data_IF_078470759358
#
_entry.id   IF_078470759358
#
_cell.length_a   1.000
_cell.length_b   1.000
_cell.length_c   1.000
_cell.angle_alpha   90.00
_cell.angle_beta   90.00
_cell.angle_gamma   90.00
#
_symmetry.space_group_name_H-M   'P 1'
#
loop_
_entity.id
_entity.type
_entity.pdbx_description
1 polymer ?
#
# COMPACT_ATOMS: atom_id res chain seq x y z
N UNK A 1 -21.35 13.68 -12.55
CA UNK A 1 -21.25 13.89 -11.41
C UNK A 1 -19.88 12.58 -11.10
N UNK A 2 -18.46 12.79 -10.10
CA UNK A 2 -18.77 11.57 -9.41
C UNK A 2 -19.06 10.96 -8.43
N UNK A 3 -19.37 9.68 -8.37
CA UNK A 3 -20.25 8.91 -7.25
C UNK A 3 -19.51 9.15 -5.79
N UNK A 4 -20.66 9.24 -4.62
CA UNK A 4 -20.10 9.61 -3.42
C UNK A 4 -18.91 8.17 -3.50
N UNK A 5 -18.05 8.26 -2.97
CA UNK A 5 -17.21 7.38 -2.42
C UNK A 5 -17.74 7.13 -0.87
N UNK A 6 -17.99 5.29 -1.53
CA UNK A 6 -18.55 4.60 -0.18
C UNK A 6 -17.55 4.74 1.07
N UNK A 7 -17.67 5.03 1.93
CA UNK A 7 -16.85 4.70 3.36
C UNK A 7 -16.56 3.48 3.47
N UNK A 8 -15.47 2.83 3.08
CA UNK A 8 -14.94 1.67 3.18
C UNK A 8 -14.64 1.46 5.18
N UNK A 9 -15.18 0.55 5.42
CA UNK A 9 -15.18 0.26 7.09
C UNK A 9 -13.56 -0.10 7.21
N UNK A 10 -12.99 -0.70 6.36
CA UNK A 10 -11.58 -0.81 7.33
C UNK A 10 -10.36 0.58 6.94
N UNK A 11 -11.11 1.67 6.45
CA UNK A 11 -10.33 2.73 6.48
C UNK A 11 -10.55 3.59 7.42
N UNK A 12 -12.53 3.44 8.19
CA UNK A 12 -13.13 3.91 9.30
C UNK A 12 -11.99 3.37 10.55
N UNK A 13 -11.84 2.16 10.72
CA UNK A 13 -10.92 1.00 11.54
C UNK A 13 -10.09 1.50 12.05
N UNK A 14 -9.20 1.76 10.73
CA UNK A 14 -7.61 2.17 10.68
C UNK A 14 -7.44 3.61 11.67
N UNK A 15 -8.42 4.63 11.40
CA UNK A 15 -9.02 6.36 11.48
C UNK A 15 -9.11 6.30 12.83
N UNK A 16 -9.71 5.07 13.36
CA UNK A 16 -10.42 4.96 14.85
C UNK A 16 -8.89 4.99 15.75
N UNK A 17 -8.59 3.68 15.21
CA UNK A 17 -7.41 3.25 15.68
C UNK A 17 -6.17 4.18 15.79
N UNK A 18 -5.73 5.05 15.16
CA UNK A 18 -5.06 5.97 15.08
C UNK A 18 -5.47 7.04 15.81
N UNK A 19 -6.38 7.30 16.28
CA UNK A 19 -7.19 8.80 17.05
C UNK A 19 -7.39 7.82 18.65
N UNK A 20 -7.59 6.37 18.70
CA UNK A 20 -7.41 5.79 20.05
C UNK A 20 -6.30 6.06 20.48
N UNK A 21 -4.83 5.50 19.37
CA UNK A 21 -3.61 5.76 19.93
C UNK A 21 -2.83 6.93 20.20
N UNK A 22 -3.75 7.86 19.24
CA UNK A 22 -3.03 9.70 19.77
C UNK A 22 -3.64 9.80 21.07
N UNK A 23 -4.84 9.77 21.38
CA UNK A 23 -5.10 10.14 22.57
C UNK A 23 -4.80 9.25 23.56
N UNK A 24 -4.26 7.72 23.81
CA UNK A 24 -3.72 7.21 24.58
C UNK A 24 -1.99 7.31 24.87
N UNK A 25 -1.47 8.23 23.53
CA UNK A 25 -0.08 8.25 24.00
C UNK A 25 0.01 9.31 24.51
N UNK A 26 -1.44 10.42 24.18
CA UNK A 26 -1.27 11.69 24.97
C UNK A 26 -1.71 11.85 26.39
N UNK A 27 -2.26 11.10 26.77
CA UNK A 27 -3.14 11.04 28.17
C UNK A 27 -1.69 9.83 28.60
N UNK A 28 -1.27 9.05 28.14
CA UNK A 28 0.21 8.82 29.17
C UNK A 28 1.15 9.14 29.50
N UNK A 29 1.32 10.19 28.67
CA UNK A 29 2.72 11.54 28.33
C UNK A 29 2.13 12.49 29.56
N UNK A 30 0.93 13.12 29.40
CA UNK A 30 -0.08 14.05 30.38
C UNK A 30 0.29 13.24 32.15
N UNK A 31 -0.13 12.04 32.20
CA UNK A 31 -0.08 11.55 33.76
C UNK A 31 1.09 11.00 33.99
N UNK A 32 2.06 10.77 33.04
CA UNK A 32 3.66 10.31 33.64
C UNK A 32 3.90 12.06 34.19
N UNK A 33 3.81 12.77 33.53
CA UNK A 33 4.62 13.86 33.76
C UNK A 33 3.73 15.49 34.98
N UNK A 34 2.37 14.17 35.51
CA UNK A 34 1.94 15.03 36.11
C UNK A 34 1.24 16.57 36.24
N UNK A 35 0.62 16.47 35.04
CA UNK A 35 0.09 17.52 34.20
C UNK A 35 -1.00 18.39 34.99
N UNK A 36 -1.24 19.47 34.98
CA UNK A 36 -2.83 19.92 36.26
C UNK A 36 -3.73 19.78 35.13
N UNK A 37 -5.01 19.68 35.44
CA UNK A 37 -6.05 19.80 34.81
C UNK A 37 -6.48 20.34 33.49
N UNK A 38 -6.10 21.53 33.30
CA UNK A 38 -6.08 22.55 32.57
C UNK A 38 -4.89 22.43 31.02
N UNK A 39 -3.88 22.39 31.81
CA UNK A 39 -3.00 21.63 30.88
C UNK A 39 -3.22 20.39 29.99
N UNK A 40 -3.73 19.34 30.56
CA UNK A 40 -4.63 18.54 30.21
C UNK A 40 -5.40 18.38 29.15
N UNK A 41 -6.68 20.04 29.28
CA UNK A 41 -7.48 20.23 28.47
C UNK A 41 -6.44 20.56 26.94
N UNK A 42 -5.33 21.60 27.25
CA UNK A 42 -4.85 22.09 26.31
C UNK A 42 -4.33 20.75 25.24
N UNK A 43 -3.97 20.21 25.86
CA UNK A 43 -3.25 18.69 24.98
C UNK A 43 -4.25 17.75 24.56
N UNK A 44 -5.23 17.80 25.19
CA UNK A 44 -6.69 17.55 24.34
C UNK A 44 -7.22 18.41 23.22
N UNK A 45 -7.27 19.81 22.98
CA UNK A 45 -7.46 20.18 21.93
C UNK A 45 -6.66 20.41 20.87
N UNK A 46 -5.06 20.60 21.41
CA UNK A 46 -3.96 20.30 20.54
C UNK A 46 -4.25 18.65 19.61
N UNK A 47 -4.71 17.61 20.32
CA UNK A 47 -4.84 16.57 19.61
C UNK A 47 -5.63 16.11 18.70
N UNK A 48 -6.96 17.13 19.22
CA UNK A 48 -8.22 16.87 18.15
C UNK A 48 -7.85 17.84 17.02
N UNK A 49 -7.33 18.97 17.04
CA UNK A 49 -6.66 19.85 16.19
C UNK A 49 -5.68 18.77 14.43
N UNK A 50 -4.96 17.76 15.43
CA UNK A 50 -3.51 16.98 14.52
C UNK A 50 -4.77 16.27 13.89
N UNK A 51 -5.61 15.65 14.95
CA UNK A 51 -6.31 14.45 13.96
C UNK A 51 -6.88 14.78 12.69
N UNK A 52 -7.57 15.91 12.97
CA UNK A 52 -8.65 16.88 12.33
C UNK A 52 -7.53 16.99 10.38
N UNK A 53 -6.22 17.66 10.96
CA UNK A 53 -5.65 17.77 9.81
C UNK A 53 -4.98 16.28 9.18
N UNK A 54 -4.33 15.52 10.12
CA UNK A 54 -4.12 14.09 9.73
C UNK A 54 -5.01 13.24 9.33
N UNK A 55 -6.71 13.78 9.32
CA UNK A 55 -7.63 12.60 8.62
C UNK A 55 -7.62 13.44 7.20
N UNK A 56 -7.68 14.67 6.87
CA UNK A 56 -7.32 15.37 5.79
C UNK A 56 -6.11 15.27 4.81
N UNK A 57 -5.02 15.14 5.60
CA UNK A 57 -3.65 14.57 4.43
C UNK A 57 -3.60 13.25 4.06
N UNK A 58 -4.35 12.53 5.00
CA UNK A 58 -4.16 11.07 4.80
C UNK A 58 -5.45 11.10 3.36
N UNK A 59 -6.49 11.54 3.42
CA UNK A 59 -7.28 11.59 2.41
C UNK A 59 -6.71 12.41 1.26
N UNK A 60 -5.67 13.30 1.21
CA UNK A 60 -5.41 14.26 0.29
C UNK A 60 -4.66 12.95 -0.24
N UNK A 61 -3.27 12.62 0.22
CA UNK A 61 -1.99 11.72 -0.01
C UNK A 61 -2.88 10.72 -0.55
N UNK A 62 -3.81 9.68 -0.13
CA UNK A 62 -4.30 8.90 -0.70
C UNK A 62 -4.83 8.90 -2.62
N UNK A 63 -5.62 10.25 -2.53
CA UNK A 63 -6.05 10.70 -3.85
C UNK A 63 -4.95 10.54 -5.00
N UNK A 64 -3.74 11.37 -4.18
CA UNK A 64 -2.43 11.26 -5.01
C UNK A 64 -1.91 10.41 -5.87
N UNK A 65 -2.42 8.99 -5.13
CA UNK A 65 -1.31 7.78 -5.00
C UNK A 65 -0.14 8.06 -4.20
N UNK A 66 -0.13 9.02 -3.16
CA UNK A 66 1.56 8.89 -2.41
C UNK A 66 1.61 8.19 -1.77
N UNK A 67 0.14 7.80 -1.39
CA UNK A 67 0.50 5.92 -0.42
C UNK A 67 0.32 4.80 -0.91
N UNK A 68 1.44 3.95 -0.79
CA UNK A 68 1.90 2.52 -2.08
C UNK A 68 1.16 2.73 -3.31
N UNK A 69 1.07 3.89 -4.01
CA UNK A 69 1.01 3.94 -5.41
C UNK A 69 -0.65 3.73 -5.56
N UNK A 70 -1.72 3.93 -4.57
CA UNK A 70 -3.01 2.90 -4.97
C UNK A 70 -3.88 4.14 -4.44
N UNK A 71 -5.28 4.55 -5.11
CA UNK A 71 -5.73 5.34 -4.07
C UNK A 71 -6.81 4.43 -3.47
N UNK A 72 -6.79 3.07 -3.34
CA UNK A 72 -7.87 2.39 -2.72
C UNK A 72 -6.94 1.99 -1.44
N UNK A 73 -6.14 2.67 -0.75
CA UNK A 73 -5.03 2.17 0.11
C UNK A 73 -6.14 2.01 1.80
N UNK A 74 -5.97 0.71 2.17
CA UNK A 74 -6.57 0.72 3.65
C UNK A 74 -5.10 1.29 4.43
N UNK A 75 -5.58 2.10 5.51
CA UNK A 75 -4.41 2.34 6.57
C UNK A 75 -4.05 1.67 7.17
N UNK A 76 -4.53 0.14 7.63
CA UNK A 76 -4.31 -0.58 8.69
C UNK A 76 -2.84 -0.34 8.80
N UNK A 77 -1.89 -1.03 8.30
CA UNK A 77 -0.38 -0.91 8.44
C UNK A 77 -0.15 0.07 8.59
N UNK A 78 -0.19 1.70 8.20
CA UNK A 78 0.06 2.91 8.77
C UNK A 78 -0.37 3.12 10.42
N UNK A 79 -1.39 2.39 10.58
CA UNK A 79 -2.41 2.76 11.86
C UNK A 79 -1.44 1.55 12.87
N UNK A 80 -0.62 0.16 12.53
CA UNK A 80 -0.07 -0.36 13.41
C UNK A 80 1.46 0.40 13.40
N UNK A 81 1.70 0.52 12.42
CA UNK A 81 3.12 1.37 12.46
C UNK A 81 2.75 2.46 13.15
N UNK A 82 2.28 3.54 13.29
CA UNK A 82 1.76 4.29 14.07
C UNK A 82 1.69 3.99 15.52
N UNK A 83 0.85 2.97 16.25
CA UNK A 83 0.86 2.42 16.74
C UNK A 83 2.03 1.89 17.51
N UNK A 84 3.40 1.50 17.30
CA UNK A 84 4.25 1.10 17.32
C UNK A 84 4.82 2.62 17.20
N UNK A 85 5.31 3.11 16.58
CA UNK A 85 5.56 4.60 16.83
C UNK A 85 5.37 5.33 18.37
N UNK A 86 4.18 5.38 18.37
CA UNK A 86 3.73 5.96 19.32
C UNK A 86 3.79 5.14 20.74
N UNK A 87 3.97 3.57 20.94
CA UNK A 87 4.81 2.85 21.94
C UNK A 87 6.47 3.43 22.25
N UNK A 88 7.05 3.93 20.76
CA UNK A 88 8.19 3.84 20.51
C UNK A 88 8.30 5.60 21.74
N UNK A 89 7.32 6.74 21.40
CA UNK A 89 7.69 7.71 21.71
C UNK A 89 7.54 8.13 23.32
N UNK A 90 6.65 6.96 23.90
CA UNK A 90 6.25 7.14 25.41
C UNK A 90 7.28 6.67 25.56
N UNK A 91 8.07 5.11 25.58
CA UNK A 91 9.10 4.86 26.07
C UNK A 91 10.60 5.73 26.14
N UNK A 92 11.07 6.33 24.73
CA UNK A 92 11.66 7.24 24.36
C UNK A 92 11.57 8.50 25.28
N UNK A 93 10.72 8.95 26.14
CA UNK A 93 9.90 10.07 26.95
C UNK A 93 11.12 9.55 28.74
N UNK A 94 11.48 8.34 28.48
CA UNK A 94 12.36 8.19 30.00
C UNK A 94 13.83 8.65 29.34
N UNK A 95 13.96 8.89 28.53
CA UNK A 95 15.80 9.09 27.68
C UNK A 95 15.87 10.69 28.41
N UNK A 96 16.74 10.88 28.18
CA UNK A 96 17.47 12.38 28.72
C UNK A 96 16.91 13.26 27.14
N UNK A 97 16.54 14.38 27.86
CA UNK A 97 16.08 15.45 26.81
C UNK A 97 16.47 15.51 25.36
N UNK A 98 17.84 15.62 25.73
CA UNK A 98 18.27 16.00 24.27
C UNK A 98 18.80 14.49 23.09
N UNK A 99 19.10 13.34 24.40
CA UNK A 99 19.34 11.79 22.93
C UNK A 99 18.21 11.28 22.92
N UNK A 100 17.31 12.13 23.09
CA UNK A 100 15.77 11.43 22.19
C UNK A 100 15.74 10.89 20.89
N UNK A 101 15.71 9.35 20.54
CA UNK A 101 16.33 8.92 19.44
C UNK A 101 14.70 9.23 18.46
N UNK A 102 14.18 10.15 17.92
CA UNK A 102 13.16 10.38 17.30
C UNK A 102 13.12 10.50 15.89
N UNK A 103 14.13 10.58 15.56
CA UNK A 103 14.18 9.82 14.22
C UNK A 103 13.71 8.32 13.87
N UNK A 104 13.17 7.78 15.19
CA UNK A 104 12.78 5.99 14.59
C UNK A 104 12.05 6.24 14.08
N UNK A 105 11.13 6.69 14.82
CA UNK A 105 9.63 7.07 14.66
C UNK A 105 9.13 7.23 13.07
N UNK A 106 10.30 8.14 12.32
CA UNK A 106 9.83 9.24 11.34
C UNK A 106 10.21 8.40 10.21
N UNK A 107 10.96 7.47 10.57
CA UNK A 107 12.25 6.43 9.37
C UNK A 107 11.25 5.37 9.43
N UNK A 108 10.41 4.90 10.19
CA UNK A 108 9.30 3.58 10.34
C UNK A 108 8.13 4.36 9.80
N UNK A 109 7.64 5.53 10.12
CA UNK A 109 6.23 5.76 9.47
C UNK A 109 6.49 6.17 7.76
N UNK A 110 8.02 6.57 7.13
CA UNK A 110 8.09 6.35 5.77
C UNK A 110 8.28 5.52 5.16
N UNK A 111 8.77 4.56 5.76
CA UNK A 111 8.95 3.34 5.27
C UNK A 111 7.18 2.41 4.76
N UNK A 112 6.41 2.81 5.27
CA UNK A 112 4.65 2.51 5.18
C UNK A 112 3.89 3.11 4.40
N UNK A 113 4.23 4.89 4.51
CA UNK A 113 3.67 5.52 3.72
C UNK A 113 4.87 6.52 2.90
N UNK A 114 4.62 7.83 3.22
CA UNK A 114 5.07 9.07 2.26
C UNK A 114 6.13 9.74 3.41
N UNK A 115 6.92 10.95 2.72
CA UNK A 115 7.56 11.66 3.54
C UNK A 115 6.87 12.75 3.94
N UNK A 116 5.91 12.93 3.66
CA UNK A 116 4.54 14.45 3.88
C UNK A 116 4.11 13.66 5.46
N UNK A 117 3.20 13.07 5.22
CA UNK A 117 2.62 11.83 6.83
C UNK A 117 3.41 12.04 7.40
N UNK A 118 4.93 11.11 7.41
CA UNK A 118 6.10 11.14 8.36
C UNK A 118 6.66 12.39 9.44
N UNK A 119 6.34 13.28 8.28
CA UNK A 119 7.34 14.62 9.05
C UNK A 119 6.08 15.12 9.73
N UNK A 120 4.26 15.17 9.09
CA UNK A 120 3.24 15.61 9.98
C UNK A 120 3.30 14.53 11.49
N UNK A 121 3.37 13.61 11.00
CA UNK A 121 3.48 12.94 12.56
C UNK A 121 4.32 13.16 13.37
N UNK A 122 5.56 13.22 12.52
CA UNK A 122 7.21 13.33 13.64
C UNK A 122 7.35 14.38 14.77
N UNK A 123 6.26 15.77 13.43
CA UNK A 123 6.49 16.72 14.02
C UNK A 123 5.03 16.81 15.47
N UNK A 124 4.18 16.03 15.35
CA UNK A 124 3.01 16.31 15.98
C UNK A 124 3.83 15.56 17.29
N UNK A 125 4.43 14.19 17.40
CA UNK A 125 5.60 13.62 18.23
C UNK A 125 6.15 14.40 19.08
N UNK A 126 6.77 15.43 18.33
CA UNK A 126 7.95 16.11 19.47
C UNK A 126 7.54 16.89 19.91
N UNK A 127 6.55 18.07 19.29
CA UNK A 127 5.79 18.34 19.93
C UNK A 127 4.93 18.59 21.21
N UNK A 128 4.38 16.37 20.99
CA UNK A 128 3.57 15.89 22.17
C UNK A 128 4.76 16.15 23.34
N UNK A 129 6.05 15.36 23.00
CA UNK A 129 7.41 15.29 23.96
C UNK A 129 8.20 16.41 24.58
N UNK A 130 7.94 17.68 23.61
CA UNK A 130 8.19 18.82 23.96
C UNK A 130 7.26 19.62 25.21
N UNK A 131 6.13 19.67 25.13
CA UNK A 131 5.01 20.14 25.97
C UNK A 131 4.50 19.31 27.47
N UNK A 132 4.81 18.12 26.79
CA UNK A 132 4.43 17.23 28.33
C UNK A 132 5.48 16.86 29.32
N UNK A 133 6.46 16.42 28.63
CA UNK A 133 8.02 15.56 29.83
C UNK A 133 8.74 17.16 29.58
N UNK A 134 8.74 17.95 29.73
CA UNK A 134 9.33 19.37 29.59
C UNK A 134 10.60 19.49 28.80
N UNK A 135 11.16 20.50 27.93
CA UNK A 135 12.26 20.80 26.83
C UNK A 135 11.84 22.13 26.67
N UNK A 136 13.49 22.27 26.90
CA UNK A 136 13.71 23.61 26.47
C UNK A 136 13.71 23.63 24.57
N UNK A 137 13.86 25.08 24.34
CA UNK A 137 13.09 25.65 23.17
C UNK A 137 14.50 24.95 22.07
N UNK A 138 15.35 24.80 22.65
CA UNK A 138 17.00 24.00 21.67
C UNK A 138 16.64 22.70 21.97
N UNK A 139 15.62 22.11 22.24
CA UNK A 139 15.92 20.24 22.25
C UNK A 139 14.35 20.49 21.56
N UNK A 140 13.16 21.24 21.31
CA UNK A 140 11.93 21.11 20.65
C UNK A 140 12.92 21.25 19.06
N UNK A 141 13.55 22.64 18.64
CA UNK A 141 14.25 22.44 17.74
C UNK A 141 15.87 21.39 16.96
N UNK A 142 16.09 20.67 18.16
CA UNK A 142 16.63 19.62 17.34
C UNK A 142 15.96 18.33 17.11
N UNK A 143 15.07 18.06 17.69
CA UNK A 143 13.76 17.29 17.33
C UNK A 143 13.18 17.73 16.23
N UNK A 144 12.79 18.78 15.66
CA UNK A 144 12.24 19.19 14.39
C UNK A 144 13.04 19.02 13.18
N UNK A 145 14.51 19.47 13.37
CA UNK A 145 15.35 19.09 12.48
C UNK A 145 16.04 17.69 11.84
N UNK A 146 15.62 17.09 13.42
CA UNK A 146 15.84 15.80 13.12
C UNK A 146 14.76 14.94 12.19
N UNK A 147 13.70 15.12 12.91
CA UNK A 147 12.58 14.49 11.92
C UNK A 147 12.63 14.77 10.12
N UNK A 148 12.79 16.15 10.27
CA UNK A 148 12.77 16.66 8.76
C UNK A 148 13.92 15.87 8.25
N UNK A 149 14.78 15.73 8.53
CA UNK A 149 16.54 15.14 7.84
C UNK A 149 15.75 13.23 8.01
N UNK A 150 15.43 13.15 8.95
CA UNK A 150 14.53 11.49 8.93
C UNK A 150 14.11 10.87 7.95
N UNK A 151 13.06 11.99 7.73
CA UNK A 151 12.11 11.71 6.43
C UNK A 151 12.96 11.65 5.23
N UNK A 152 13.61 12.70 4.96
CA UNK A 152 14.57 13.20 3.88
C UNK A 152 15.33 12.00 3.50
N UNK A 153 16.06 11.55 4.45
CA UNK A 153 17.08 10.37 4.34
C UNK A 153 16.51 8.83 3.97
N UNK A 154 15.07 9.01 4.74
CA UNK A 154 14.12 7.71 4.49
C UNK A 154 13.67 7.34 3.36
N UNK A 155 13.59 8.66 2.57
CA UNK A 155 13.02 8.71 0.84
C UNK A 155 14.22 7.67 0.21
N UNK A 156 15.28 8.42 0.34
CA UNK A 156 16.78 7.72 -0.14
C UNK A 156 17.05 6.69 0.32
N UNK A 157 16.83 5.53 1.28
CA UNK A 157 16.80 4.24 1.76
C UNK A 157 15.57 3.77 1.34
N UNK A 158 14.53 4.26 0.50
CA UNK A 158 14.00 3.46 -0.41
C UNK A 158 14.80 3.00 -1.70
N UNK A 159 15.96 3.05 -2.21
CA UNK A 159 16.85 3.05 -3.01
C UNK A 159 17.72 1.73 -2.58
N UNK A 160 18.00 0.94 -3.83
CA UNK A 160 19.17 -0.47 -2.70
C UNK A 160 20.51 -0.20 -2.96
N UNK A 161 20.46 1.28 -3.86
CA UNK A 161 22.06 1.32 -4.16
C UNK A 161 23.15 2.21 -3.33
N UNK A 162 22.34 3.02 -2.50
CA UNK A 162 22.49 4.03 -1.52
C UNK A 162 22.18 3.53 0.08
N UNK A 163 22.11 2.60 0.28
CA UNK A 163 21.23 1.92 1.83
C UNK A 163 22.16 2.15 2.71
N UNK A 164 23.80 1.71 2.68
CA UNK A 164 24.70 1.79 3.86
C UNK A 164 24.74 3.33 3.53
N UNK A 165 25.54 3.99 2.92
CA UNK A 165 25.95 5.13 2.86
C UNK A 165 24.72 6.28 3.28
N UNK A 166 23.56 5.95 3.34
CA UNK A 166 22.46 6.73 3.61
C UNK A 166 22.14 6.45 5.29
N UNK A 167 22.29 4.99 5.88
CA UNK A 167 22.27 4.98 7.08
C UNK A 167 23.37 5.20 7.94
N UNK A 168 24.41 5.20 7.11
CA UNK A 168 25.76 6.28 7.82
C UNK A 168 25.53 7.36 7.93
N UNK A 169 24.71 8.04 7.49
CA UNK A 169 24.76 9.36 7.61
C UNK A 169 23.57 10.19 8.70
N UNK A 170 22.69 8.98 8.40
CA UNK A 170 21.80 8.59 9.52
C UNK A 170 22.45 8.59 10.47
N UNK A 171 23.15 8.30 11.19
CA UNK A 171 23.93 7.79 12.20
C UNK A 171 24.79 9.23 12.45
N UNK A 172 25.72 9.63 11.84
CA UNK A 172 26.21 11.08 12.11
C UNK A 172 25.13 12.22 12.38
N UNK A 173 24.26 12.39 11.70
CA UNK A 173 22.77 13.24 12.17
C UNK A 173 22.46 13.04 13.34
N UNK A 174 22.22 11.96 13.79
CA UNK A 174 21.89 11.92 15.19
C UNK A 174 22.71 11.68 15.83
N UNK A 175 23.91 11.72 16.08
CA UNK A 175 25.04 11.95 17.21
C UNK A 175 25.15 13.52 17.02
N UNK A 176 25.57 14.07 16.25
CA UNK A 176 26.05 15.64 15.87
C UNK A 176 25.17 16.67 16.37
N UNK A 177 23.82 16.29 15.62
CA UNK A 177 22.63 17.28 16.28
C UNK A 177 22.23 17.34 17.55
N UNK A 178 22.01 16.32 18.36
CA UNK A 178 22.12 16.42 19.98
C UNK A 178 22.65 17.14 20.46
N UNK A 179 24.37 16.62 20.05
CA UNK A 179 25.18 17.26 21.26
C UNK A 179 25.26 18.49 20.96
N UNK A 180 25.32 18.99 19.40
CA UNK A 180 25.54 20.67 19.04
C UNK A 180 24.52 21.31 20.35
N UNK A 181 23.06 21.48 19.96
CA UNK A 181 21.99 21.45 20.63
C UNK A 181 21.84 21.13 22.60
N UNK A 182 22.52 20.17 22.40
CA UNK A 182 22.91 20.05 24.01
C UNK A 182 23.84 21.22 24.40
N UNK A 183 25.07 21.49 23.84
CA UNK A 183 25.87 22.29 24.20
C UNK A 183 25.57 23.44 24.07
N UNK A 184 24.60 24.16 23.35
CA UNK A 184 24.21 25.60 23.05
C UNK A 184 23.11 26.12 24.26
N UNK A 185 22.69 24.79 24.51
CA UNK A 185 21.77 25.41 25.53
C UNK A 185 22.36 25.07 27.46
N UNK A 186 23.60 24.03 26.97
CA UNK A 186 24.16 24.27 28.56
C UNK A 186 25.31 25.05 28.97
N UNK A 187 25.93 25.10 27.50
CA UNK A 187 27.51 25.78 27.70
C UNK A 187 28.39 24.88 27.78
N UNK A 188 27.99 23.77 28.60
CA UNK A 188 28.46 22.82 29.08
C UNK A 188 28.54 21.45 28.65
N UNK A 189 29.47 20.92 28.47
CA UNK A 189 29.90 19.52 27.38
C UNK A 189 29.82 18.06 28.84
N UNK A 190 28.82 17.86 28.89
CA UNK A 190 28.23 16.71 30.00
C UNK A 190 29.09 15.47 30.04
N UNK A 191 29.51 14.66 31.33
CA UNK A 191 30.31 13.60 30.79
C UNK A 191 30.20 12.70 30.64
N UNK A 192 28.41 12.33 30.49
CA UNK A 192 28.27 11.29 29.71
C UNK A 192 27.46 11.56 27.99
N UNK A 193 27.55 12.67 27.59
CA UNK A 193 26.67 13.50 26.18
C UNK A 193 26.74 12.42 25.27
N UNK A 194 28.18 12.06 25.10
CA UNK A 194 28.71 11.21 23.83
C UNK A 194 28.38 9.75 23.95
N UNK A 195 28.17 9.26 25.22
CA UNK A 195 27.59 7.99 25.07
C UNK A 195 26.14 7.69 25.13
N UNK A 196 25.27 8.82 25.67
CA UNK A 196 24.07 8.29 25.07
C UNK A 196 23.74 8.83 24.03
N UNK A 197 24.41 9.88 23.13
CA UNK A 197 24.51 10.36 21.57
C UNK A 197 24.82 9.26 21.12
N UNK A 198 25.76 7.99 21.39
CA UNK A 198 26.59 7.05 20.32
C UNK A 198 25.24 6.19 20.35
N UNK A 199 24.72 5.69 21.67
CA UNK A 199 24.08 4.46 22.00
C UNK A 199 22.35 4.98 21.12
N UNK A 200 21.64 6.07 21.15
CA UNK A 200 21.22 6.49 19.93
C UNK A 200 21.31 6.71 18.80
N UNK A 201 22.33 7.60 18.57
CA UNK A 201 22.89 7.02 16.81
C UNK A 201 23.04 5.88 16.46
N UNK A 202 23.66 4.70 17.31
CA UNK A 202 23.33 3.37 16.78
C UNK A 202 22.34 2.64 16.53
N UNK A 203 21.36 3.01 17.61
CA UNK A 203 20.33 1.99 17.24
C UNK A 203 19.55 3.27 16.12
N UNK A 204 19.18 4.67 15.94
CA UNK A 204 18.95 4.83 14.60
C UNK A 204 19.88 4.32 13.22
N UNK A 205 20.77 4.40 13.24
CA UNK A 205 21.46 3.29 12.12
C UNK A 205 20.82 2.19 12.19
N UNK A 206 20.88 1.12 13.01
CA UNK A 206 20.32 -0.04 12.61
C UNK A 206 19.05 -0.22 12.29
N UNK A 207 18.07 0.59 13.27
CA UNK A 207 16.49 1.14 12.54
C UNK A 207 16.60 1.25 11.10
N UNK A 208 17.62 2.28 10.85
CA UNK A 208 17.50 2.78 9.32
C UNK A 208 17.93 1.59 8.24
N UNK A 209 19.17 0.62 8.87
CA UNK A 209 20.18 -0.46 7.88
C UNK A 209 18.81 -1.69 7.69
N UNK A 210 18.54 -1.89 8.73
CA UNK A 210 18.03 -3.51 8.93
C UNK A 210 15.95 -3.35 8.77
N UNK A 211 15.90 -3.05 9.43
CA UNK A 211 14.54 -2.32 9.81
C UNK A 211 13.59 -1.68 8.84
N UNK A 212 14.18 -0.48 8.15
CA UNK A 212 13.45 0.14 7.15
C UNK A 212 13.11 -1.10 6.01
N UNK A 213 14.30 -2.11 5.55
CA UNK A 213 14.10 -2.69 4.12
C UNK A 213 12.75 -3.68 4.25
N UNK A 214 13.14 -4.37 5.87
CA UNK A 214 12.04 -5.36 5.84
C UNK A 214 10.75 -4.86 5.92
N UNK A 215 10.74 -3.54 6.44
CA UNK A 215 9.03 -3.07 6.47
C UNK A 215 8.43 -2.17 4.52
N UNK A 216 10.00 -1.79 4.52
CA UNK A 216 9.17 -1.85 2.60
C UNK A 216 9.03 -3.21 1.75
N UNK A 217 9.89 -3.95 2.31
CA UNK A 217 9.40 -5.52 1.44
C UNK A 217 8.21 -5.55 2.28
N UNK A 218 7.98 -6.02 2.83
CA UNK A 218 6.62 -6.42 2.99
C UNK A 218 5.65 -5.42 2.88
N UNK A 219 5.62 -3.83 2.60
CA UNK A 219 4.74 -3.20 1.78
C UNK A 219 4.62 -3.16 0.47
N UNK A 220 5.52 -3.79 -0.21
CA UNK A 220 5.49 -3.69 -1.42
C UNK A 220 4.60 -5.17 -1.89
N UNK A 221 5.13 -5.89 -1.26
CA UNK A 221 4.46 -7.19 -1.30
C UNK A 221 3.02 -7.64 -1.00
N UNK A 222 2.87 -6.39 0.15
CA UNK A 222 1.03 -6.35 0.73
C UNK A 222 0.39 -6.06 -0.74
N UNK A 223 0.58 -5.70 -1.22
CA UNK A 223 -0.46 -5.71 -2.93
C UNK A 223 -0.60 -6.83 -3.71
N UNK A 224 0.70 -7.46 -3.97
CA UNK A 224 0.73 -8.70 -4.50
C UNK A 224 -0.17 -10.14 -3.03
N UNK A 225 -0.22 -9.77 -2.12
CA UNK A 225 -1.17 -10.51 -0.95
C UNK A 225 -1.97 -10.66 -0.90
N UNK A 226 -2.43 -9.03 -1.29
CA UNK A 226 -3.87 -8.96 -1.18
C UNK A 226 -4.57 -9.04 -2.42
N UNK A 227 -3.98 -9.43 -3.67
CA UNK A 227 -4.64 -9.98 -5.07
C UNK A 227 -4.63 -11.24 -4.63
N UNK A 228 -3.81 -11.96 -4.34
CA UNK A 228 -3.99 -13.74 -3.81
C UNK A 228 -4.83 -13.62 -2.82
N UNK A 229 -5.11 -12.82 -1.71
CA UNK A 229 -6.03 -13.37 -0.89
C UNK A 229 -7.68 -13.10 -1.27
N UNK A 230 -8.02 -12.07 -2.17
CA UNK A 230 -9.20 -11.74 -3.23
C UNK A 230 -9.90 -12.83 -3.58
N UNK A 231 -8.89 -13.52 -4.13
CA UNK A 231 -9.05 -14.85 -4.98
C UNK A 231 -9.11 -16.00 -3.95
N UNK A 232 -8.74 -16.22 -3.26
CA UNK A 232 -8.72 -17.41 -1.56
C UNK A 232 -10.16 -17.58 -1.34
N UNK A 233 -10.82 -18.99 -1.52
CA UNK A 233 -12.06 -19.68 -1.18
C UNK A 233 -13.02 -19.18 -0.09
N UNK A 234 -12.21 -18.39 0.87
CA UNK A 234 -12.62 -18.16 1.98
C UNK A 234 -12.85 -16.74 1.90
N UNK A 235 -12.85 -16.27 0.99
CA UNK A 235 -12.96 -14.33 0.41
C UNK A 235 -14.41 -14.62 0.13
N UNK A 236 -15.26 -13.59 0.86
CA UNK A 236 -16.73 -13.29 0.48
C UNK A 236 -17.25 -13.34 -0.46
N UNK A 237 -16.44 -12.65 -1.60
CA UNK A 237 -17.19 -12.58 -2.86
C UNK A 237 -16.63 -13.86 -4.20
N UNK A 238 -15.94 -14.63 -3.82
CA UNK A 238 -16.22 -15.83 -3.59
C UNK A 238 -17.02 -17.08 -3.47
N UNK A 239 -17.41 -16.78 -2.45
CA UNK A 239 -18.56 -17.64 -1.79
C UNK A 239 -20.12 -16.77 -2.57
N UNK A 240 -19.87 -15.74 -2.78
CA UNK A 240 -21.49 -15.17 -3.69
C UNK A 240 -20.95 -15.39 -4.96
N UNK A 241 -19.94 -15.52 -5.60
CA UNK A 241 -20.11 -15.80 -6.91
C UNK A 241 -20.69 -17.45 -6.93
N UNK A 242 -20.20 -18.64 -5.85
CA UNK A 242 -20.04 -19.39 -5.78
C UNK A 242 -22.05 -19.91 -5.74
N UNK A 243 -22.39 -19.03 -4.35
CA UNK A 243 -23.84 -18.74 -4.96
C UNK A 243 -24.79 -18.47 -5.84
N UNK A 244 -24.10 -17.54 -6.50
CA UNK A 244 -24.38 -17.25 -8.06
C UNK A 244 -24.75 -18.17 -9.00
N UNK A 245 -23.46 -19.12 -9.09
CA UNK A 245 -23.71 -19.82 -10.17
C UNK A 245 -22.34 -20.59 -9.58
N UNK A 246 -22.47 -22.01 -9.45
CA UNK A 246 -21.17 -22.79 -9.88
C UNK A 246 -20.56 -22.95 -11.22
N UNK A 247 -20.90 -22.62 -12.64
CA UNK A 247 -20.82 -22.34 -13.72
C UNK A 247 -19.53 -21.06 -13.94
N UNK A 248 -20.28 -20.03 -13.37
CA UNK A 248 -19.77 -18.65 -14.18
C UNK A 248 -18.09 -19.29 -12.82
N UNK A 249 -18.37 -19.46 -11.71
CA UNK A 249 -17.47 -19.97 -10.78
C UNK A 249 -16.12 -20.99 -11.45
N UNK A 250 -16.46 -21.83 -11.96
CA UNK A 250 -15.58 -22.58 -13.00
C UNK A 250 -15.03 -21.86 -13.56
N UNK A 251 -15.79 -20.91 -14.37
CA UNK A 251 -15.43 -20.82 -15.72
C UNK A 251 -14.29 -19.24 -15.13
N UNK A 252 -14.59 -18.43 -14.42
CA UNK A 252 -13.53 -17.06 -13.49
C UNK A 252 -12.45 -18.16 -13.13
N UNK A 253 -12.57 -19.14 -12.26
CA UNK A 253 -11.20 -19.90 -12.01
C UNK A 253 -10.36 -20.36 -13.29
N UNK A 254 -10.69 -20.69 -13.96
CA UNK A 254 -10.42 -21.59 -15.45
C UNK A 254 -9.62 -20.38 -16.09
N UNK A 255 -10.17 -19.03 -16.47
CA UNK A 255 -9.55 -17.66 -16.99
C UNK A 255 -8.54 -17.77 -16.35
N UNK A 256 -8.68 -16.96 -14.76
CA UNK A 256 -7.96 -16.70 -13.49
C UNK A 256 -6.27 -17.57 -14.01
N UNK A 257 -6.40 -18.87 -13.76
CA UNK A 257 -5.11 -19.77 -13.76
C UNK A 257 -4.94 -19.87 -14.72
N UNK A 258 -5.43 -19.88 -16.25
CA UNK A 258 -4.75 -19.91 -17.47
C UNK A 258 -4.01 -18.09 -17.89
N UNK A 259 -5.06 -17.60 -17.16
CA UNK A 259 -4.23 -15.55 -17.42
C UNK A 259 -2.87 -15.47 -16.29
N UNK A 260 -3.03 -16.47 -15.16
CA UNK A 260 -1.59 -16.40 -14.46
C UNK A 260 -0.38 -16.95 -14.92
N UNK A 261 -0.97 -18.40 -15.31
CA UNK A 261 0.29 -19.08 -16.36
C UNK A 261 0.90 -18.50 -17.42
N UNK A 262 -0.01 -17.76 -17.96
CA UNK A 262 0.62 -17.08 -19.32
C UNK A 262 1.46 -15.70 -18.79
N UNK A 263 1.11 -15.41 -17.70
CA UNK A 263 1.35 -13.79 -17.28
C UNK A 263 3.09 -13.90 -16.93
N UNK A 264 3.25 -15.20 -16.01
CA UNK A 264 4.45 -15.80 -15.88
C UNK A 264 5.65 -16.27 -17.12
N UNK A 265 4.99 -16.54 -18.16
CA UNK A 265 5.77 -16.69 -19.16
C UNK A 265 6.09 -15.52 -20.04
N UNK A 266 5.21 -14.50 -20.27
CA UNK A 266 5.59 -13.51 -20.33
C UNK A 266 6.36 -12.06 -19.98
N UNK A 267 6.40 -12.40 -18.51
CA UNK A 267 7.34 -11.80 -17.46
C UNK A 267 6.12 -10.33 -17.20
N UNK A 268 4.84 -11.07 -17.21
CA UNK A 268 4.14 -9.49 -16.79
C UNK A 268 3.39 -9.78 -15.68
N UNK A 269 2.82 -8.96 -14.69
CA UNK A 269 2.00 -9.49 -12.96
C UNK A 269 1.11 -10.02 -12.96
N UNK A 270 1.81 -12.05 -12.59
CA UNK A 270 0.88 -13.04 -12.62
C UNK A 270 -0.31 -13.11 -11.50
N UNK A 271 -0.08 -12.54 -10.57
CA UNK A 271 -1.32 -12.13 -9.35
C UNK A 271 -2.29 -11.21 -9.56
N UNK A 272 -1.58 -10.08 -10.67
CA UNK A 272 -3.05 -8.92 -10.88
C UNK A 272 -3.89 -9.44 -11.97
N UNK A 273 -3.17 -10.72 -13.20
CA UNK A 273 -4.02 -11.15 -14.15
C UNK A 273 -4.47 -12.77 -13.41
N UNK A 274 -4.23 -13.31 -12.53
CA UNK A 274 -5.10 -13.83 -11.40
C UNK A 274 -6.24 -13.40 -11.32
N UNK A 275 -6.18 -12.51 -10.19
CA UNK A 275 -7.21 -11.24 -9.84
C UNK A 275 -8.15 -10.92 -10.82
N UNK A 276 -7.39 -10.60 -11.70
CA UNK A 276 -8.30 -9.93 -13.38
C UNK A 276 -9.31 -10.73 -14.13
N UNK A 277 -8.52 -12.16 -14.06
CA UNK A 277 -9.51 -13.14 -14.69
C UNK A 277 -10.61 -13.81 -14.40
N UNK A 278 -10.12 -13.76 -12.75
CA UNK A 278 -11.22 -14.09 -11.83
C UNK A 278 -12.63 -13.06 -11.54
N UNK A 279 -12.42 -11.80 -11.40
CA UNK A 279 -13.02 -11.05 -11.15
C UNK A 279 -13.83 -10.19 -12.38
N UNK A 280 -12.82 -10.27 -13.84
CA UNK A 280 -13.10 -9.62 -14.68
C UNK A 280 -14.49 -9.53 -15.29
N UNK A 281 -15.42 -10.52 -14.91
CA UNK A 281 -16.82 -11.14 -15.57
C UNK A 281 -17.73 -10.33 -13.74
N UNK A 282 -17.02 -9.24 -12.96
CA UNK A 282 -18.25 -8.81 -11.74
C UNK A 282 -18.98 -8.66 -11.76
N UNK A 283 -19.31 -7.88 -12.77
CA UNK A 283 -20.62 -6.92 -13.19
C UNK A 283 -21.94 -8.02 -13.01
N UNK A 284 -21.78 -9.27 -13.96
CA UNK A 284 -22.64 -10.54 -14.37
C UNK A 284 -23.49 -11.30 -13.30
N UNK A 285 -22.82 -11.03 -12.27
CA UNK A 285 -23.59 -11.99 -10.55
C UNK A 285 -23.87 -10.41 -9.79
N UNK A 286 -23.92 -8.95 -10.00
CA UNK A 286 -24.22 -7.62 -9.11
C UNK A 286 -25.58 -7.54 -9.97
N UNK A 287 -25.23 -7.50 -11.35
CA UNK A 287 -26.23 -6.88 -12.25
C UNK A 287 -26.15 -5.40 -12.48
N UNK A 288 -27.29 -5.16 -13.94
CA UNK A 288 -27.07 -3.72 -14.63
C UNK A 288 -27.05 -2.55 -13.76
N UNK A 289 -26.14 -1.15 -13.90
CA UNK A 289 -25.16 -1.40 -15.10
C UNK A 289 -23.82 -2.39 -14.92
N UNK A 290 -23.30 -3.14 -15.82
CA UNK A 290 -22.57 -4.28 -15.01
C UNK A 290 -21.07 -3.52 -14.83
N UNK A 291 -20.49 -2.50 -15.50
CA UNK A 291 -19.00 -2.27 -15.31
C UNK A 291 -19.34 -1.27 -14.35
N UNK A 292 -20.36 -0.27 -13.71
CA UNK A 292 -20.24 1.04 -12.85
C UNK A 292 -20.50 0.43 -12.02
N UNK A 293 -21.25 -0.72 -11.96
CA UNK A 293 -21.24 -1.81 -10.40
C UNK A 293 -20.64 -2.53 -10.05
N UNK A 294 -19.46 -3.40 -10.95
CA UNK A 294 -18.38 -3.83 -10.57
C UNK A 294 -17.61 -3.10 -10.06
N UNK A 295 -17.32 -1.80 -10.59
CA UNK A 295 -16.49 -0.64 -10.87
C UNK A 295 -16.27 -0.39 -8.99
N UNK A 296 -17.94 -0.25 -8.68
CA UNK A 296 -18.11 0.64 -7.36
C UNK A 296 -18.21 -0.40 -6.03
N UNK A 297 -18.40 -2.19 -6.75
CA UNK A 297 -17.97 -2.65 -5.30
C UNK A 297 -16.83 -2.79 -5.20
N UNK A 298 -16.11 -2.87 -6.31
CA UNK A 298 -14.67 -3.56 -6.17
C UNK A 298 -13.86 -2.16 -5.68
N UNK A 299 -14.63 -0.88 -5.75
CA UNK A 299 -13.78 0.29 -5.01
C UNK A 299 -14.35 0.26 -3.05
N UNK A 300 -15.54 -0.24 -3.27
CA UNK A 300 -16.01 -0.86 -1.73
C UNK A 300 -15.43 -1.61 -0.51
N UNK A 301 -14.87 -2.62 -1.55
CA UNK A 301 -13.70 -3.48 -1.23
C UNK A 301 -12.28 -2.80 -0.97
N UNK A 302 -12.16 -2.39 -1.53
CA UNK A 302 -10.39 -1.78 -1.78
C UNK A 302 -9.62 -2.41 -2.64
N UNK A 303 -10.44 -2.70 -3.34
CA UNK A 303 -9.43 -3.91 -4.11
C UNK A 303 -8.99 -2.83 -5.04
N UNK A 304 -6.86 -3.22 -5.41
CA UNK A 304 -6.39 -2.51 -5.87
C UNK A 304 -6.38 -1.90 -7.32
N UNK A 305 -6.01 -0.38 -7.50
CA UNK A 305 -6.79 0.59 -8.61
C UNK A 305 -6.51 -0.18 -9.76
N UNK A 306 -5.03 -0.98 -10.16
CA UNK A 306 -5.12 -1.44 -11.62
C UNK A 306 -6.06 -2.49 -11.80
N UNK A 307 -6.65 -3.25 -10.37
CA UNK A 307 -7.51 -4.40 -10.63
C UNK A 307 -8.92 -3.68 -11.77
N UNK A 308 -9.08 -2.67 -10.54
CA UNK A 308 -10.32 -1.54 -10.60
C UNK A 308 -10.12 -1.26 -12.70
N UNK A 309 -9.35 -0.98 -12.99
CA UNK A 309 -8.96 -0.58 -14.25
C UNK A 309 -9.12 -1.97 -15.02
N UNK A 310 -8.71 -3.06 -14.76
CA UNK A 310 -9.11 -4.31 -15.63
C UNK A 310 -10.41 -4.22 -15.50
N UNK A 311 -11.41 -4.25 -14.36
CA UNK A 311 -12.67 -4.69 -14.21
C UNK A 311 -13.48 -3.51 -15.36
N UNK A 312 -12.86 -1.97 -15.18
CA UNK A 312 -14.22 -0.86 -16.16
C UNK A 312 -13.13 -0.78 -17.41
N UNK A 313 -12.38 -1.81 -17.65
CA UNK A 313 -12.02 -2.38 -19.36
C UNK A 313 -12.72 -3.21 -19.78
N UNK A 314 -13.75 -3.67 -19.17
CA UNK A 314 -14.54 -5.23 -19.55
C UNK A 314 -14.74 -5.24 -21.21
N UNK A 315 -14.58 -5.82 -22.00
CA UNK A 315 -14.78 -6.30 -23.40
C UNK A 315 -14.12 -4.67 -24.19
N UNK A 316 -13.54 -3.57 -23.65
CA UNK A 316 -13.58 -2.63 -24.24
C UNK A 316 -15.15 -1.56 -24.77
N UNK A 317 -16.21 -2.26 -23.85
CA UNK A 317 -17.44 -1.39 -24.37
C UNK A 317 -17.11 -0.04 -23.26
N UNK A 318 -16.86 0.83 -22.46
CA UNK A 318 -16.90 1.82 -22.20
C UNK A 318 -15.53 1.99 -22.49
N UNK A 319 -14.02 1.34 -21.90
CA UNK A 319 -12.88 1.70 -22.33
C UNK A 319 -11.86 0.99 -22.35
N UNK A 320 -10.99 0.87 -23.47
CA UNK A 320 -10.40 -0.27 -24.11
C UNK A 320 -9.06 -0.46 -23.07
N UNK A 321 -8.53 -1.57 -23.34
CA UNK A 321 -7.23 -2.00 -22.89
C UNK A 321 -6.45 -1.23 -22.41
N UNK A 322 -6.11 -0.82 -21.27
CA UNK A 322 -5.10 0.29 -21.26
C UNK A 322 -3.82 -0.33 -20.47
N UNK A 323 -3.97 -1.96 -19.84
CA UNK A 323 -2.29 -2.49 -19.70
C UNK A 323 -1.97 -3.36 -20.45
N UNK A 324 -1.17 -4.42 -20.01
CA UNK A 324 -1.01 -5.70 -20.83
C UNK A 324 -1.21 -6.39 -20.41
N UNK A 325 -1.54 -6.46 -19.07
CA UNK A 325 -2.55 -7.30 -18.04
C UNK A 325 -3.49 -7.59 -18.36
N UNK A 326 -4.73 -6.00 -18.76
CA UNK A 326 -5.64 -5.98 -18.90
C UNK A 326 -6.06 -6.66 -20.34
N UNK A 327 -5.40 -6.53 -21.37
CA UNK A 327 -5.37 -7.33 -22.69
C UNK A 327 -4.93 -8.37 -22.42
N UNK A 328 -4.24 -9.38 -21.80
CA UNK A 328 -4.34 -10.55 -21.64
C UNK A 328 -5.48 -11.36 -21.00
N UNK A 329 -5.97 -10.76 -20.23
CA UNK A 329 -7.20 -11.33 -19.56
C UNK A 329 -8.45 -11.25 -20.59
N UNK A 330 -8.87 -10.73 -21.16
CA UNK A 330 -9.71 -10.09 -21.89
C UNK A 330 -9.32 -11.15 -23.31
N UNK A 331 -8.19 -11.33 -24.06
CA UNK A 331 -7.79 -12.48 -24.71
C UNK A 331 -7.58 -14.02 -24.12
N UNK A 332 -7.76 -14.38 -22.91
CA UNK A 332 -7.65 -15.77 -22.39
C UNK A 332 -9.40 -15.59 -22.25
N UNK A 333 -9.87 -14.93 -21.40
CA UNK A 333 -11.25 -14.98 -21.43
C UNK A 333 -12.19 -15.20 -22.31
N UNK A 334 -11.67 -14.45 -23.79
CA UNK A 334 -12.57 -14.36 -25.21
C UNK A 334 -12.42 -15.72 -25.45
N UNK A 335 -10.69 -16.27 -25.60
CA UNK A 335 -10.27 -17.97 -25.73
C UNK A 335 -11.37 -19.10 -25.06
N UNK A 336 -11.37 -18.53 -23.85
CA UNK A 336 -12.27 -20.12 -22.98
C UNK A 336 -13.51 -19.54 -23.20
N UNK A 337 -14.55 -18.75 -23.49
CA UNK A 337 -15.67 -18.55 -23.63
C UNK A 337 -16.13 -19.12 -25.12
N UNK A 338 -15.26 -18.99 -26.02
CA UNK A 338 -15.12 -19.27 -27.41
C UNK A 338 -15.09 -20.91 -27.42
N UNK A 339 -14.13 -21.86 -26.35
CA UNK A 339 -14.14 -23.03 -26.39
C UNK A 339 -15.71 -23.52 -25.58
N UNK A 340 -15.50 -23.17 -24.66
CA UNK A 340 -16.64 -23.46 -23.87
C UNK A 340 -18.60 -23.26 -24.21
N UNK A 341 -18.83 -22.38 -25.39
CA UNK A 341 -19.42 -22.37 -26.50
C UNK A 341 -19.46 -23.59 -26.99
N UNK A 342 -18.44 -23.93 -27.91
CA UNK A 342 -17.89 -25.30 -28.47
C UNK A 342 -18.33 -26.29 -28.04
N UNK A 343 -18.12 -26.57 -26.50
CA UNK A 343 -17.83 -27.84 -26.04
C UNK A 343 -19.56 -28.43 -25.72
N UNK A 344 -20.45 -27.08 -25.61
CA UNK A 344 -21.62 -26.97 -25.61
C UNK A 344 -22.44 -27.46 -26.62
N UNK A 345 -21.85 -27.05 -28.05
CA UNK A 345 -22.93 -27.07 -28.88
C UNK A 345 -22.18 -28.49 -30.25
N UNK A 346 -21.43 -29.63 -29.51
CA UNK A 346 -21.15 -30.35 -30.58
C UNK A 346 -20.97 -31.33 -29.97
N UNK A 347 -22.03 -32.63 -30.28
CA UNK A 347 -21.19 -34.37 -30.76
C UNK A 347 -20.16 -34.34 -31.70
N UNK A 348 -19.05 -34.84 -30.54
CA UNK A 348 -18.31 -35.59 -31.40
C UNK A 348 -17.50 -35.09 -32.71
N UNK A 349 -16.99 -33.77 -32.99
CA UNK A 349 -15.84 -34.05 -33.78
C UNK A 349 -15.06 -33.21 -33.00
N UNK A 350 -13.35 -34.06 -33.19
CA UNK A 350 -12.45 -34.01 -33.07
C UNK A 350 -11.95 -32.54 -33.97
N UNK A 351 -12.29 -31.21 -33.33
CA UNK A 351 -11.96 -30.20 -33.79
C UNK A 351 -10.49 -29.57 -33.27
N UNK A 352 -9.49 -29.04 -34.22
CA UNK A 352 -8.02 -28.87 -33.97
C UNK A 352 -8.43 -27.57 -32.70
N UNK A 353 -8.12 -27.45 -31.02
CA UNK A 353 -8.46 -26.51 -30.63
C UNK A 353 -7.34 -25.62 -30.72
N UNK A 354 -6.16 -25.74 -31.39
CA UNK A 354 -5.03 -24.68 -31.70
C UNK A 354 -5.71 -23.87 -32.77
N UNK A 355 -6.26 -24.21 -33.50
CA UNK A 355 -6.86 -23.45 -34.97
C UNK A 355 -7.68 -22.27 -34.24
N UNK A 356 -9.04 -23.00 -33.56
CA UNK A 356 -9.88 -22.28 -32.62
C UNK A 356 -8.83 -21.18 -32.01
N UNK A 357 -8.03 -21.21 -31.12
CA UNK A 357 -7.24 -20.18 -30.44
C UNK A 357 -5.92 -19.32 -31.46
N UNK A 358 -6.02 -19.62 -32.26
CA UNK A 358 -5.10 -19.08 -33.40
C UNK A 358 -6.31 -18.12 -33.99
N UNK A 359 -7.04 -18.17 -34.57
CA UNK A 359 -8.26 -17.60 -34.85
C UNK A 359 -8.82 -16.23 -33.84
N UNK A 360 -9.08 -16.93 -33.04
CA UNK A 360 -9.80 -16.00 -32.04
C UNK A 360 -8.42 -15.43 -31.73
N UNK A 361 -7.48 -15.15 -31.20
CA UNK A 361 -6.46 -13.96 -30.79
C UNK A 361 -6.13 -13.49 -31.82
N UNK A 362 -6.37 -13.88 -33.20
CA UNK A 362 -5.69 -13.22 -34.53
C UNK A 362 -7.25 -12.11 -34.39
N UNK A 363 -8.02 -12.40 -34.49
CA UNK A 363 -9.55 -11.60 -34.88
C UNK A 363 -9.12 -10.39 -34.10
N UNK A 364 -9.07 -10.62 -32.65
CA UNK A 364 -9.11 -9.25 -31.44
C UNK A 364 -7.53 -8.58 -31.80
N UNK A 365 -6.78 -9.29 -32.10
CA UNK A 365 -5.52 -8.23 -32.78
C UNK A 365 -5.81 -7.62 -34.37
N UNK A 366 -6.61 -8.03 -35.00
CA UNK A 366 -6.82 -7.47 -35.91
C UNK A 366 -8.33 -6.20 -35.86
N UNK A 367 -8.57 -5.71 -34.38
CA UNK A 367 -9.93 -5.31 -33.63
C UNK A 367 -9.09 -4.17 -33.17
N UNK A 368 -8.08 -4.07 -33.25
CA UNK A 368 -7.15 -2.84 -32.84
C UNK A 368 -7.18 -2.47 -31.29
N UNK A 369 -8.33 -3.50 -30.53
CA UNK A 369 -8.97 -3.33 -29.32
C UNK A 369 -7.14 -3.14 -28.26
N UNK A 370 -6.38 -3.56 -28.43
CA UNK A 370 -5.17 -3.60 -27.77
C UNK A 370 -4.09 -2.75 -28.05
N UNK A 371 -4.46 -1.87 -29.00
CA UNK A 371 -3.37 -0.94 -29.88
C UNK A 371 -2.76 -0.19 -28.17
N UNK A 372 -3.55 0.58 -27.27
CA UNK A 372 -3.80 1.52 -26.28
C UNK A 372 -2.77 0.71 -25.35
N UNK A 373 -2.88 -0.91 -25.21
CA UNK A 373 -2.41 -1.65 -24.14
C UNK A 373 -0.69 -1.36 -23.82
N UNK A 374 -0.13 -1.07 -24.58
CA UNK A 374 1.08 -1.47 -24.21
C UNK A 374 1.81 -2.66 -24.73
N UNK A 375 1.17 -3.47 -25.46
CA UNK A 375 1.66 -4.97 -25.53
C UNK A 375 2.59 -4.94 -26.56
N UNK A 376 3.71 -5.67 -26.52
CA UNK A 376 4.35 -5.89 -27.59
C UNK A 376 4.27 -7.00 -28.67
N UNK A 377 4.45 -6.98 -30.19
CA UNK A 377 4.15 -7.99 -31.06
C UNK A 377 4.74 -9.38 -30.32
N UNK A 378 5.61 -9.07 -29.75
CA UNK A 378 6.77 -10.29 -29.23
C UNK A 378 5.80 -11.19 -28.50
N UNK A 379 5.34 -10.03 -27.63
CA UNK A 379 5.00 -10.54 -26.35
C UNK A 379 3.55 -11.60 -26.85
N UNK A 380 2.98 -10.50 -27.61
CA UNK A 380 1.46 -11.35 -28.06
C UNK A 380 1.43 -12.58 -28.95
N UNK A 381 2.48 -12.44 -29.67
CA UNK A 381 3.10 -13.91 -30.22
C UNK A 381 3.35 -15.06 -29.13
N UNK A 382 4.12 -14.76 -28.09
CA UNK A 382 4.42 -15.50 -27.17
C UNK A 382 3.23 -16.13 -26.58
N UNK A 383 1.78 -14.98 -25.84
CA UNK A 383 0.85 -15.29 -25.57
C UNK A 383 -0.03 -16.46 -26.24
N UNK A 384 -0.34 -16.16 -28.18
CA UNK A 384 -0.81 -16.67 -28.70
C UNK A 384 -0.26 -18.39 -28.61
N UNK A 385 1.14 -18.71 -28.64
CA UNK A 385 1.48 -19.93 -28.55
C UNK A 385 1.75 -20.56 -27.24
N UNK A 386 1.42 -19.70 -26.34
CA UNK A 386 1.82 -20.36 -25.02
C UNK A 386 -0.40 -20.69 -24.70
N UNK A 387 -1.03 -20.04 -24.85
CA UNK A 387 -2.60 -20.56 -25.13
C UNK A 387 -2.96 -21.76 -26.14
N UNK A 388 -2.02 -21.81 -27.28
CA UNK A 388 -2.58 -23.05 -27.87
C UNK A 388 -1.61 -24.41 -27.22
N UNK A 389 -0.93 -24.21 -26.57
CA UNK A 389 0.01 -25.58 -25.52
C UNK A 389 -0.54 -25.78 -24.17
N UNK A 390 -1.41 -24.70 -24.03
CA UNK A 390 -2.13 -24.93 -22.73
C UNK A 390 -2.96 -26.02 -22.53
N UNK A 391 -2.28 -26.79 -21.50
CA UNK A 391 -2.90 -28.01 -20.85
C UNK A 391 -4.55 -27.87 -20.36
N UNK A 392 -4.92 -26.55 -19.72
CA UNK A 392 -6.07 -26.05 -19.07
C UNK A 392 -7.14 -26.03 -20.62
N UNK A 393 -6.54 -25.24 -21.72
CA UNK A 393 -7.41 -25.40 -22.63
C UNK A 393 -7.85 -26.76 -23.57
N UNK A 394 -7.44 -27.91 -22.85
CA UNK A 394 -7.11 -29.28 -23.37
C UNK A 394 -8.48 -29.97 -22.77
#
# INVERSE_FOLDING_TARGET
MKPKETINLYRVISLLVIALVTFGVMGGLCAKSHLYPDEWLSMFFLTLIFLLACMFELEYERKQKGISANTQTTFIRLSVTYTVSGGLIYAISYLPEFYRPVMIPVILLTAVSNSMVAVSFGLFFDLVLALTVGGSFYALAAYMMLTMLAAVLAQALKEKKYRMGVSLLTFFFSLMIPELFSYLSTKEMQKYSLLYAFGTAFLTFLTAAFLFHRLLHEADQEIENHLLDIVSEDYSEVKALKDFSMVEYRHAVKVSDIACRCAKEVGYRANLCLAGGFYYRMGRWIGEPYIKNAVNKAESLCFPAELISILAEYYGEEQLPSSPESALVHMVDAVVIRLEAMEQNVGQSVWNRDIVIYQTVNDFSSSEIYDHSGMSMNQFLKIREFLAKEELLR
#
